data_IF_053398862185
#
_entry.id   IF_053398862185
#
_cell.length_a   1.000
_cell.length_b   1.000
_cell.length_c   1.000
_cell.angle_alpha   90.00
_cell.angle_beta   90.00
_cell.angle_gamma   90.00
#
_symmetry.space_group_name_H-M   'P 1'
#
loop_
_entity.id
_entity.type
_entity.pdbx_description
1 polymer ?
#
# COMPACT_ATOMS: atom_id res chain seq x y z
N UNK A 1 -31.29 -4.43 16.74
CA UNK A 1 -30.09 -3.29 15.86
C UNK A 1 -28.62 -3.64 16.51
N UNK A 2 -27.93 -4.67 15.90
CA UNK A 2 -27.04 -5.38 15.83
C UNK A 2 -25.28 -4.45 15.95
N UNK A 3 -24.98 -4.11 16.25
CA UNK A 3 -24.11 -2.94 16.12
C UNK A 3 -22.48 -3.45 16.48
N UNK A 4 -21.95 -4.49 15.74
CA UNK A 4 -20.20 -4.59 15.59
C UNK A 4 -19.62 -5.37 14.83
N UNK A 5 -19.02 -5.03 13.95
CA UNK A 5 -17.59 -5.53 13.59
C UNK A 5 -18.10 -6.23 12.04
N UNK A 6 -17.89 -5.52 10.91
CA UNK A 6 -17.05 -5.93 9.44
C UNK A 6 -16.53 -4.75 8.68
N UNK A 7 -15.69 -3.96 8.87
CA UNK A 7 -15.14 -3.35 8.55
C UNK A 7 -13.49 -3.55 8.89
N UNK A 8 -12.57 -4.72 8.38
CA UNK A 8 -11.39 -4.11 8.21
C UNK A 8 -11.09 -3.03 8.35
N UNK A 9 -10.54 -2.15 9.25
CA UNK A 9 -9.90 -0.88 8.79
C UNK A 9 -8.44 -1.25 8.61
N UNK A 10 -8.28 -1.84 7.11
CA UNK A 10 -6.69 -2.01 6.72
C UNK A 10 -5.64 -0.86 6.48
N UNK A 11 -5.86 -0.05 8.28
CA UNK A 11 -5.04 1.26 8.15
C UNK A 11 -3.85 0.75 6.95
N UNK A 12 -3.15 1.38 6.34
CA UNK A 12 -1.93 1.42 5.77
C UNK A 12 -0.80 2.71 5.78
N UNK A 13 0.77 2.61 6.08
CA UNK A 13 1.57 3.25 6.30
C UNK A 13 2.14 4.01 5.01
N UNK A 14 2.35 4.78 4.79
CA UNK A 14 3.30 5.75 3.55
C UNK A 14 4.64 6.31 4.58
N UNK A 15 5.70 5.39 3.73
CA UNK A 15 6.91 6.52 4.67
C UNK A 15 7.24 7.56 2.97
N UNK A 16 8.02 8.34 3.69
CA UNK A 16 8.38 9.28 2.43
C UNK A 16 9.70 9.37 3.48
N UNK A 17 11.22 9.12 2.41
CA UNK A 17 12.43 9.61 2.46
C UNK A 17 12.82 11.06 2.45
N UNK A 18 13.11 11.97 2.83
CA UNK A 18 13.44 13.28 2.47
C UNK A 18 14.94 13.57 2.05
N UNK A 19 15.46 12.57 2.32
CA UNK A 19 17.05 12.25 1.77
C UNK A 19 17.03 12.47 0.24
N UNK A 20 16.10 11.34 -0.36
CA UNK A 20 15.79 11.47 -1.51
C UNK A 20 15.14 11.83 -2.60
N UNK A 21 14.37 12.76 -1.41
CA UNK A 21 12.98 13.42 -2.04
C UNK A 21 13.58 14.63 -2.96
N UNK A 22 13.37 15.00 -4.08
CA UNK A 22 14.02 15.96 -4.67
C UNK A 22 13.20 17.15 -5.46
N UNK A 23 11.82 16.81 -4.84
CA UNK A 23 10.86 18.13 -4.67
C UNK A 23 10.19 17.81 -6.44
N UNK A 24 10.29 17.13 -6.98
CA UNK A 24 9.60 16.63 -8.26
C UNK A 24 8.35 17.18 -8.08
N UNK A 25 7.72 16.50 -6.85
CA UNK A 25 5.97 16.68 -6.94
C UNK A 25 5.35 15.69 -7.86
N UNK A 26 5.25 14.60 -8.30
CA UNK A 26 4.77 14.08 -9.41
C UNK A 26 3.71 13.15 -8.17
N UNK A 27 4.15 13.19 -7.08
CA UNK A 27 3.42 12.78 -6.14
C UNK A 27 2.21 13.14 -6.13
N UNK A 28 2.05 14.52 -5.51
CA UNK A 28 0.78 15.44 -5.90
C UNK A 28 -0.26 15.65 -6.58
N UNK A 29 0.26 15.14 -8.27
CA UNK A 29 -0.43 15.04 -9.21
C UNK A 29 -1.46 13.99 -9.13
N UNK A 30 -0.77 13.06 -8.29
CA UNK A 30 -2.08 11.39 -8.38
C UNK A 30 -2.31 11.58 -6.85
N UNK A 31 -1.86 12.00 -5.65
CA UNK A 31 -3.23 12.08 -4.67
C UNK A 31 -2.35 13.35 -3.86
N UNK A 32 -4.06 13.91 -3.97
CA UNK A 32 -4.18 15.27 -3.08
C UNK A 32 -3.63 15.33 -1.83
N UNK A 33 -3.39 14.58 -1.11
CA UNK A 33 -3.51 14.21 0.07
C UNK A 33 -1.70 14.86 0.09
N UNK A 34 -1.11 14.41 -0.29
CA UNK A 34 0.36 14.84 -0.83
C UNK A 34 0.31 16.28 -1.07
N UNK A 35 1.06 16.87 -0.11
CA UNK A 35 1.46 18.59 0.22
C UNK A 35 3.00 18.80 0.10
N UNK A 36 2.78 20.17 -0.55
CA UNK A 36 4.73 20.59 -0.14
C UNK A 36 4.34 21.39 1.10
N UNK A 37 5.43 20.81 1.51
CA UNK A 37 5.95 21.04 3.48
C UNK A 37 6.74 22.32 3.28
N UNK A 38 6.71 23.06 4.16
CA UNK A 38 7.64 24.17 4.63
C UNK A 38 8.88 24.01 3.86
N UNK A 39 9.70 23.25 3.99
CA UNK A 39 10.86 22.64 3.63
C UNK A 39 11.28 22.48 1.91
N UNK A 40 10.18 22.75 1.41
CA UNK A 40 10.18 22.51 -0.41
C UNK A 40 10.27 20.99 -0.47
N UNK A 41 9.60 19.86 -0.08
CA UNK A 41 9.71 18.40 -0.02
C UNK A 41 8.31 18.29 0.18
N UNK A 42 7.94 17.10 -0.34
CA UNK A 42 6.76 16.69 -0.21
C UNK A 42 6.18 15.88 1.63
N UNK A 43 4.92 15.91 2.05
CA UNK A 43 4.44 15.89 3.16
C UNK A 43 3.17 15.33 2.87
N UNK A 44 2.54 14.88 3.92
CA UNK A 44 0.81 14.53 3.90
C UNK A 44 -0.15 15.55 4.72
N UNK A 45 -1.26 16.16 4.06
CA UNK A 45 -1.94 16.64 4.56
C UNK A 45 -2.67 16.31 5.90
N UNK A 46 -2.28 16.54 7.50
CA UNK A 46 -2.67 16.07 8.35
C UNK A 46 -4.38 16.58 8.35
N UNK A 47 -4.99 17.03 7.34
CA UNK A 47 -6.45 17.76 7.63
C UNK A 47 -7.34 17.32 6.38
N UNK A 48 -6.58 15.99 5.97
CA UNK A 48 -7.31 15.03 4.96
C UNK A 48 -7.96 14.04 5.82
N UNK A 49 -9.59 13.68 5.09
CA UNK A 49 -10.06 12.89 6.12
C UNK A 49 -9.59 10.98 5.69
N UNK A 50 -8.87 10.99 5.28
CA UNK A 50 -8.19 9.83 4.97
C UNK A 50 -7.16 9.08 5.46
N UNK A 51 -6.65 10.37 6.52
CA UNK A 51 -5.24 10.61 7.44
C UNK A 51 -5.66 10.43 8.79
N UNK A 52 -4.82 9.44 9.28
CA UNK A 52 -4.86 8.80 10.51
C UNK A 52 -3.70 9.62 11.78
N UNK A 53 -3.02 9.77 11.32
CA UNK A 53 -1.54 10.00 12.14
C UNK A 53 -0.45 10.33 10.60
N UNK A 54 0.60 12.18 11.30
CA UNK A 54 1.38 11.64 10.38
C UNK A 54 2.46 12.36 11.71
N UNK A 55 3.99 11.32 11.11
CA UNK A 55 4.79 11.79 12.49
C UNK A 55 5.86 12.14 11.15
N UNK A 56 6.93 12.85 11.31
CA UNK A 56 7.54 13.51 11.00
C UNK A 56 9.11 14.23 11.41
N UNK A 57 10.31 13.51 10.75
CA UNK A 57 11.72 13.62 11.71
C UNK A 57 12.64 14.70 10.40
N UNK A 58 13.60 14.12 10.47
CA UNK A 58 14.55 15.28 10.35
C UNK A 58 14.59 14.83 8.67
N UNK A 59 15.31 13.40 8.46
CA UNK A 59 15.11 12.32 7.07
C UNK A 59 13.94 11.92 6.61
N UNK A 60 12.99 12.03 7.40
CA UNK A 60 11.57 10.82 7.04
C UNK A 60 10.10 11.42 7.41
N UNK A 61 9.31 11.30 6.67
CA UNK A 61 7.63 11.12 7.07
C UNK A 61 6.95 9.99 7.36
N UNK A 62 6.43 9.56 8.37
CA UNK A 62 5.51 8.37 8.64
C UNK A 62 3.93 8.66 8.27
N UNK A 63 3.06 8.37 7.75
CA UNK A 63 1.90 8.61 8.10
C UNK A 63 1.17 7.30 7.55
N UNK A 64 -0.07 7.16 8.48
CA UNK A 64 -0.97 6.62 8.55
C UNK A 64 -2.36 6.66 8.04
N UNK A 65 -2.60 6.00 7.02
CA UNK A 65 -3.68 6.10 6.23
C UNK A 65 -4.97 5.27 6.19
N UNK A 66 -6.16 5.56 6.29
CA UNK A 66 -7.32 4.65 6.50
C UNK A 66 -8.07 3.97 5.19
N UNK A 67 -7.68 4.82 3.74
CA UNK A 67 -8.69 4.25 2.93
C UNK A 67 -7.49 4.71 1.16
N UNK A 68 -7.32 4.21 0.58
CA UNK A 68 -7.40 4.96 -1.06
C UNK A 68 -6.06 4.54 -0.76
N UNK A 69 -5.37 3.23 -0.58
CA UNK A 69 -4.47 2.68 -1.26
C UNK A 69 -3.21 2.96 -2.05
N UNK A 70 -3.99 2.52 -3.33
CA UNK A 70 -3.97 2.58 -4.46
C UNK A 70 -3.53 3.48 -4.89
N UNK A 71 -4.53 5.10 -4.75
CA UNK A 71 -3.83 6.44 -4.97
C UNK A 71 -2.66 6.11 -4.89
N UNK A 72 -2.33 6.01 -3.12
CA UNK A 72 -0.29 6.18 -2.35
C UNK A 72 0.18 5.25 -3.53
N UNK A 73 -0.31 4.14 -3.91
CA UNK A 73 0.81 3.74 -4.53
C UNK A 73 1.38 4.34 -6.28
N UNK A 74 0.31 4.49 -6.49
CA UNK A 74 0.34 5.59 -7.77
C UNK A 74 1.45 6.31 -7.65
N UNK A 75 0.82 7.36 -6.10
CA UNK A 75 1.81 8.78 -5.89
C UNK A 75 3.23 7.69 -5.57
N UNK A 76 3.35 6.96 -5.07
CA UNK A 76 4.83 6.21 -4.97
C UNK A 76 5.51 6.07 -6.02
N UNK A 77 5.04 5.12 -7.52
CA UNK A 77 4.71 4.50 -8.76
C UNK A 77 5.96 5.61 -9.37
N UNK A 78 5.18 7.22 -9.13
CA UNK A 78 5.04 8.16 -9.99
C UNK A 78 6.71 9.14 -9.39
N UNK A 79 7.11 8.67 -8.14
CA UNK A 79 7.89 8.96 -7.63
C UNK A 79 9.11 9.23 -8.34
N UNK A 80 10.25 9.57 -9.26
CA UNK A 80 11.21 9.35 -9.67
C UNK A 80 12.68 9.16 -8.72
N UNK A 81 12.61 9.85 -7.76
CA UNK A 81 14.32 9.23 -7.20
C UNK A 81 13.48 7.74 -6.11
N UNK A 82 12.16 7.38 -6.57
CA UNK A 82 11.43 6.45 -5.39
C UNK A 82 11.63 6.53 -3.80
N UNK A 83 10.98 8.09 -3.70
CA UNK A 83 11.44 8.57 -2.14
C UNK A 83 10.73 8.12 -1.04
N UNK A 84 9.30 7.36 -1.76
CA UNK A 84 8.46 7.35 -1.36
C UNK A 84 7.98 5.40 -0.71
N UNK A 85 7.68 5.07 0.16
CA UNK A 85 6.89 3.57 0.21
C UNK A 85 5.75 3.35 0.50
N UNK A 86 4.42 2.25 0.39
CA UNK A 86 3.60 2.15 0.70
C UNK A 86 3.95 0.37 1.68
N UNK A 87 3.33 0.47 2.81
CA UNK A 87 3.02 -0.49 3.60
C UNK A 87 1.70 -0.76 3.71
N UNK A 88 1.44 -2.26 3.27
CA UNK A 88 0.21 -2.83 3.42
C UNK A 88 -0.07 -3.03 4.44
N UNK A 89 -1.35 -2.46 4.86
CA UNK A 89 -1.49 -3.01 6.15
C UNK A 89 -1.39 -4.64 6.72
N UNK A 90 -0.42 -4.69 7.91
CA UNK A 90 0.00 -5.46 9.09
C UNK A 90 -1.53 -6.66 9.10
N UNK A 91 -1.63 -7.26 7.95
CA UNK A 91 -2.23 -8.72 8.26
C UNK A 91 -0.69 -8.93 8.27
N UNK A 92 -0.58 -9.66 10.05
CA UNK A 92 0.53 -10.75 10.20
C UNK A 92 -0.78 -12.18 9.02
N UNK A 93 0.90 -12.92 8.45
CA UNK A 93 0.82 -14.12 7.78
C UNK A 93 0.27 -13.88 6.03
N UNK A 94 1.55 -13.37 5.20
CA UNK A 94 2.01 -13.42 4.21
C UNK A 94 2.65 -14.61 4.20
N UNK A 95 1.98 -15.88 4.20
CA UNK A 95 2.67 -17.25 3.83
C UNK A 95 1.72 -18.10 2.62
N UNK A 96 2.77 -17.49 1.72
CA UNK A 96 2.52 -17.87 0.28
C UNK A 96 3.20 -19.34 -0.03
N UNK A 97 2.23 -20.40 0.70
CA UNK A 97 3.05 -21.49 0.37
C UNK A 97 1.85 -22.37 -0.99
N UNK A 98 1.91 -21.44 -2.01
CA UNK A 98 1.42 -21.74 -3.16
C UNK A 98 2.09 -22.61 -3.74
N UNK A 99 2.42 -24.41 -2.91
CA UNK A 99 3.26 -25.27 -3.92
C UNK A 99 2.00 -26.10 -4.71
N UNK A 100 2.55 -25.78 -6.07
CA UNK A 100 1.81 -26.25 -7.24
C UNK A 100 0.66 -27.82 -6.77
N UNK A 101 -0.29 -27.58 -7.58
CA UNK A 101 -1.27 -28.55 -7.74
C UNK A 101 -1.05 -28.94 -9.93
N UNK A 102 0.36 -29.77 -9.74
CA UNK A 102 0.40 -30.04 -10.91
C UNK A 102 -0.14 -31.60 -11.23
N UNK A 103 -1.50 -31.15 -12.17
CA UNK A 103 -1.96 -32.69 -12.91
C UNK A 103 -1.65 -33.79 -12.70
N UNK A 104 -1.71 -34.66 -12.15
CA UNK A 104 -1.78 -35.76 -12.93
C UNK A 104 -2.91 -36.70 -13.06
N UNK A 105 -4.14 -36.40 -13.90
CA UNK A 105 -5.32 -37.01 -14.66
C UNK A 105 -4.98 -37.69 -15.65
N UNK A 106 -4.05 -38.50 -15.78
CA UNK A 106 -4.38 -39.73 -16.69
C UNK A 106 -5.47 -40.43 -16.67
N UNK A 107 -6.51 -40.47 -17.33
CA UNK A 107 -7.77 -41.20 -17.48
C UNK A 107 -7.50 -42.92 -18.38
N UNK A 108 -8.61 -43.72 -17.64
CA UNK A 108 -9.39 -44.60 -18.66
C UNK A 108 -8.76 -45.57 -19.61
N UNK A 109 -9.08 -46.67 -18.96
CA UNK A 109 -9.82 -47.90 -19.41
C UNK A 109 -10.30 -49.02 -18.51
N UNK A 110 -11.27 -49.16 -18.79
CA UNK A 110 -12.05 -50.39 -18.87
C UNK A 110 -12.26 -51.10 -19.82
N UNK A 111 -11.60 -52.44 -19.74
CA UNK A 111 -11.66 -53.72 -20.57
C UNK A 111 -12.58 -55.07 -19.64
N UNK A 112 -13.54 -54.52 -20.16
CA UNK A 112 -14.41 -55.97 -20.26
C UNK A 112 -14.55 -56.84 -21.55
N UNK A 113 -14.22 -57.75 -21.19
CA UNK A 113 -14.80 -59.03 -21.47
C UNK A 113 -13.58 -60.47 -21.40
N UNK A 114 -14.46 -61.40 -21.00
CA UNK A 114 -14.65 -63.00 -21.32
C UNK A 114 -15.73 -63.60 -20.25
#
# INVERSE_FOLDING_TARGET
MSKQSSQTQSQYRVEIDLTACDGIFACLTRDDRFIEGPDGLATIDVTADSVVSVSRTADHIVAVLSKDADTAELAATACPPNAITVYPPSSGDASDDNEKTDSRHDGQSIGENT
#
